data_IF_208099830748
#
_entry.id   IF_208099830748
#
_cell.length_a   1.000
_cell.length_b   1.000
_cell.length_c   1.000
_cell.angle_alpha   90.00
_cell.angle_beta   90.00
_cell.angle_gamma   90.00
#
_symmetry.space_group_name_H-M   'P 1'
#
loop_
_entity.id
_entity.type
_entity.pdbx_description
1 polymer ?
#
# COMPACT_ATOMS: atom_id res chain seq x y z
N UNK A 1 -10.19 29.28 31.59
CA UNK A 1 -9.25 28.97 30.15
C UNK A 1 -9.87 27.54 30.08
N UNK A 2 -10.90 27.18 28.89
CA UNK A 2 -11.48 26.39 28.76
C UNK A 2 -11.66 26.60 27.01
N UNK A 3 -11.34 26.97 26.16
CA UNK A 3 -11.73 27.04 24.29
C UNK A 3 -10.30 26.50 23.55
N UNK A 4 -9.18 26.65 24.68
CA UNK A 4 -7.71 26.44 23.70
C UNK A 4 -7.83 25.19 23.28
N UNK A 5 -8.31 24.19 24.22
CA UNK A 5 -8.22 22.74 24.14
C UNK A 5 -9.25 22.15 23.06
N UNK A 6 -10.32 22.75 22.20
CA UNK A 6 -11.12 22.30 21.77
C UNK A 6 -10.71 22.53 20.36
N UNK A 7 -9.89 23.52 19.55
CA UNK A 7 -9.08 23.87 18.73
C UNK A 7 -8.09 23.21 18.08
N UNK A 8 -7.25 22.55 19.13
CA UNK A 8 -6.13 21.73 18.97
C UNK A 8 -6.59 20.21 18.48
N UNK A 9 -7.67 19.75 19.44
CA UNK A 9 -7.87 18.42 18.85
C UNK A 9 -9.10 18.46 16.95
N UNK A 10 -9.27 19.73 17.10
CA UNK A 10 -9.86 19.61 15.36
C UNK A 10 -8.88 19.74 13.93
N UNK A 11 -7.79 20.08 14.01
CA UNK A 11 -7.03 20.60 13.85
C UNK A 11 -5.52 19.38 13.02
N UNK A 12 -5.95 18.49 14.58
CA UNK A 12 -5.39 16.89 14.43
C UNK A 12 -5.71 15.59 13.43
N UNK A 13 -7.20 15.79 13.35
CA UNK A 13 -7.84 15.19 12.54
C UNK A 13 -7.92 14.88 11.09
N UNK A 14 -7.46 16.29 10.69
CA UNK A 14 -7.56 15.88 9.22
C UNK A 14 -6.43 15.69 9.03
N UNK A 15 -5.16 15.97 10.17
CA UNK A 15 -4.01 15.36 9.49
C UNK A 15 -3.67 14.15 9.77
N UNK A 16 -3.95 13.67 10.88
CA UNK A 16 -4.02 12.36 11.18
C UNK A 16 -5.00 11.17 10.15
N UNK A 17 -5.58 11.95 9.25
CA UNK A 17 -7.07 11.40 7.99
C UNK A 17 -5.82 11.36 6.79
N UNK A 18 -4.79 12.31 6.61
CA UNK A 18 -3.92 12.82 5.73
C UNK A 18 -3.49 11.73 5.61
N UNK A 19 -2.13 11.73 7.04
CA UNK A 19 -1.33 10.78 6.88
C UNK A 19 -1.56 9.14 6.70
N UNK A 20 -2.55 8.86 7.37
CA UNK A 20 -3.47 7.55 7.27
C UNK A 20 -3.35 7.49 5.34
N UNK A 21 -4.36 8.36 4.85
CA UNK A 21 -4.75 8.09 3.40
C UNK A 21 -3.13 8.00 2.39
N UNK A 22 -1.99 8.74 3.05
CA UNK A 22 -0.90 8.21 2.44
C UNK A 22 -0.42 7.47 2.38
N UNK A 23 -0.35 6.55 3.65
CA UNK A 23 -0.11 5.76 3.77
C UNK A 23 -0.64 4.14 3.19
N UNK A 24 -2.11 4.25 3.09
CA UNK A 24 -2.95 3.64 2.09
C UNK A 24 -2.47 3.45 0.54
N UNK A 25 -2.24 4.65 0.33
CA UNK A 25 -2.24 5.28 -1.68
C UNK A 25 -0.49 4.51 -1.32
N UNK A 26 0.53 4.49 -0.67
CA UNK A 26 1.95 3.63 -0.80
C UNK A 26 1.84 2.55 -0.48
N UNK A 27 1.05 2.14 0.19
CA UNK A 27 0.64 0.82 0.13
C UNK A 27 0.10 0.03 -1.17
N UNK A 28 -0.85 0.57 -1.71
CA UNK A 28 -1.62 0.20 -3.02
C UNK A 28 -0.58 0.22 -4.10
N UNK A 29 0.36 1.48 -3.99
CA UNK A 29 1.26 1.46 -5.31
C UNK A 29 2.62 0.43 -5.06
N UNK A 30 2.73 -0.07 -3.85
CA UNK A 30 3.57 -1.17 -3.68
C UNK A 30 2.81 -3.00 -3.67
N UNK A 31 1.70 -2.52 -3.70
CA UNK A 31 0.97 -4.02 -4.18
C UNK A 31 0.95 -3.67 -6.05
N UNK A 32 0.57 -2.74 -6.57
CA UNK A 32 0.40 -2.56 -8.00
C UNK A 32 1.79 -3.07 -8.76
N UNK A 33 2.93 -2.66 -7.66
CA UNK A 33 3.96 -3.12 -8.36
C UNK A 33 4.57 -4.51 -8.61
N UNK A 34 4.43 -5.23 -7.25
CA UNK A 34 4.27 -6.19 -7.03
C UNK A 34 3.63 -6.90 -8.24
N UNK A 35 2.59 -6.91 -8.63
CA UNK A 35 2.03 -7.30 -9.76
C UNK A 35 2.50 -7.09 -11.05
N UNK A 36 3.02 -5.66 -11.47
CA UNK A 36 3.09 -5.59 -12.36
C UNK A 36 4.78 -6.28 -12.82
N UNK A 37 5.55 -6.22 -11.42
CA UNK A 37 6.98 -7.36 -11.95
C UNK A 37 6.52 -8.79 -11.94
N UNK A 38 5.43 -9.31 -11.17
CA UNK A 38 5.46 -10.54 -11.51
C UNK A 38 4.54 -11.01 -12.82
N UNK A 39 3.94 -9.80 -13.81
CA UNK A 39 3.42 -9.92 -15.12
C UNK A 39 4.50 -9.28 -16.49
N UNK A 40 5.68 -8.97 -15.80
CA UNK A 40 6.62 -8.36 -16.36
C UNK A 40 7.33 -9.49 -17.24
N UNK A 41 7.41 -9.51 -18.92
CA UNK A 41 8.34 -10.64 -19.45
C UNK A 41 9.83 -10.28 -18.79
N UNK A 42 10.17 -11.72 -18.23
CA UNK A 42 11.63 -11.94 -17.75
C UNK A 42 12.18 -12.62 -18.83
N UNK A 43 13.26 -11.83 -19.79
CA UNK A 43 14.07 -12.59 -20.86
C UNK A 43 15.45 -13.22 -20.21
N UNK A 44 15.14 -13.25 -19.25
CA UNK A 44 16.61 -13.76 -18.12
C UNK A 44 16.06 -14.98 -17.43
N UNK A 45 14.47 -15.10 -16.91
CA UNK A 45 14.75 -16.09 -16.02
C UNK A 45 13.82 -17.48 -16.36
N UNK A 46 14.56 -18.46 -15.37
CA UNK A 46 14.26 -19.74 -15.85
C UNK A 46 12.73 -20.03 -15.31
N UNK A 47 12.10 -19.20 -14.18
CA UNK A 47 11.34 -19.43 -14.01
C UNK A 47 10.12 -19.51 -15.02
N UNK A 48 8.67 -20.13 -14.87
CA UNK A 48 7.55 -20.05 -16.24
C UNK A 48 6.93 -19.16 -15.70
N UNK A 49 6.55 -18.16 -16.78
CA UNK A 49 5.64 -17.13 -16.59
C UNK A 49 4.63 -17.24 -15.77
N UNK A 50 4.06 -18.07 -15.74
CA UNK A 50 2.27 -18.41 -14.86
C UNK A 50 3.04 -18.22 -13.25
N UNK A 51 4.14 -19.02 -12.85
CA UNK A 51 4.55 -18.92 -11.45
C UNK A 51 5.23 -17.19 -11.06
N UNK A 52 5.98 -16.69 -11.95
CA UNK A 52 5.89 -15.18 -11.59
C UNK A 52 4.77 -14.98 -11.46
N UNK A 53 3.88 -14.40 -12.30
CA UNK A 53 2.44 -13.73 -12.03
C UNK A 53 1.77 -14.47 -10.84
N UNK A 54 1.77 -15.89 -10.49
CA UNK A 54 1.38 -16.24 -9.11
C UNK A 54 2.50 -15.30 -8.02
N UNK A 55 3.33 -15.70 -7.77
CA UNK A 55 4.35 -15.02 -6.81
C UNK A 55 3.90 -13.15 -6.64
N UNK A 56 3.67 -12.57 -7.75
CA UNK A 56 3.42 -11.04 -7.97
C UNK A 56 2.49 -10.71 -6.84
N UNK A 57 1.40 -11.49 -7.62
CA UNK A 57 0.02 -11.71 -6.78
C UNK A 57 -0.27 -11.60 -5.36
N UNK A 58 0.50 -13.30 -5.28
CA UNK A 58 0.28 -13.37 -3.54
C UNK A 58 1.13 -12.34 -2.68
N UNK A 59 2.64 -11.68 -3.22
CA UNK A 59 3.05 -10.36 -2.65
C UNK A 59 2.39 -9.35 -2.71
N UNK A 60 1.37 -9.36 -3.50
CA UNK A 60 0.58 -8.04 -3.37
C UNK A 60 -1.38 -7.78 -2.63
N UNK A 61 -1.07 -9.20 -2.67
CA UNK A 61 -1.96 -9.71 -1.70
C UNK A 61 -1.80 -9.41 -0.23
N UNK A 62 -0.15 -9.95 0.26
CA UNK A 62 0.16 -9.67 1.58
C UNK A 62 0.55 -8.66 1.87
N UNK A 63 1.04 -7.57 1.03
CA UNK A 63 0.78 -5.89 1.45
C UNK A 63 0.13 -5.51 1.65
N UNK A 64 -1.47 -5.91 0.90
CA UNK A 64 -2.67 -5.76 1.57
C UNK A 64 -3.10 -6.00 2.89
N UNK A 65 -3.42 -7.19 2.98
CA UNK A 65 -3.53 -7.51 4.22
C UNK A 65 -3.07 -6.82 5.36
N UNK A 66 -1.63 -7.45 4.79
CA UNK A 66 -1.10 -6.37 6.45
C UNK A 66 -1.04 -5.16 6.81
N UNK A 67 -1.25 -4.22 5.60
CA UNK A 67 -1.78 -2.73 5.34
C UNK A 67 -3.54 -2.70 6.34
N UNK A 68 -4.26 -3.98 6.62
CA UNK A 68 -5.80 -3.64 6.79
C UNK A 68 -6.31 -3.57 5.76
N UNK A 69 -5.93 -3.84 4.42
CA UNK A 69 -6.79 -2.97 3.06
C UNK A 69 -7.39 -3.92 2.61
#
# INVERSE_FOLDING_TARGET
MSEETMSASQSFEPARRIEELENQVRTLAAAVRALADGLAPNPVADQPRMDAAEDGARLAHDLLVSAGL
#
